data_IF_319337032844
#
_entry.id   IF_319337032844
#
_cell.length_a   1.000
_cell.length_b   1.000
_cell.length_c   1.000
_cell.angle_alpha   90.00
_cell.angle_beta   90.00
_cell.angle_gamma   90.00
#
_symmetry.space_group_name_H-M   'P 1'
#
loop_
_entity.id
_entity.type
_entity.pdbx_description
1 polymer ?
#
# COMPACT_ATOMS: atom_id res chain seq x y z
N UNK A 1 5.92 -2.52 -2.87
CA UNK A 1 5.06 -3.72 -2.77
C UNK A 1 4.17 -3.54 -4.52
N UNK A 2 3.58 -4.47 -4.81
CA UNK A 2 2.64 -4.66 -5.49
C UNK A 2 1.12 -4.87 -4.79
N UNK A 3 0.09 -3.82 -5.35
CA UNK A 3 -1.03 -4.18 -5.03
C UNK A 3 -1.69 -5.35 -5.08
N UNK A 4 -1.49 -6.38 -5.60
CA UNK A 4 -1.68 -8.21 -5.60
C UNK A 4 -0.53 -8.40 -4.82
N UNK A 5 0.41 -8.37 -4.32
CA UNK A 5 0.97 -8.82 -3.10
C UNK A 5 0.40 -8.35 -1.44
N UNK A 6 0.04 -7.01 -1.77
CA UNK A 6 -1.14 -6.80 -0.26
C UNK A 6 -2.70 -7.92 -0.94
N UNK A 7 -2.79 -7.81 -1.93
CA UNK A 7 -4.25 -7.91 -1.67
C UNK A 7 -4.12 -9.85 -1.62
N UNK A 8 -3.56 -10.24 -2.16
CA UNK A 8 -3.44 -11.72 -2.02
C UNK A 8 -2.72 -12.05 -0.34
N UNK A 9 -1.39 -11.01 0.35
CA UNK A 9 -1.81 -11.32 2.12
C UNK A 9 -3.25 -10.90 2.76
N UNK A 10 -3.74 -10.38 2.45
CA UNK A 10 -5.42 -10.37 3.33
C UNK A 10 -6.29 -10.71 2.90
N UNK A 11 -6.40 -11.44 1.67
CA UNK A 11 -6.80 -12.31 0.60
C UNK A 11 -7.65 -11.61 0.20
N UNK A 12 -7.96 -10.26 -0.05
CA UNK A 12 -9.54 -9.68 -0.47
C UNK A 12 -9.10 -8.22 -0.65
N UNK A 13 -9.33 -7.28 -1.57
CA UNK A 13 -9.76 -5.87 -1.72
C UNK A 13 -10.28 -5.43 -1.02
N UNK A 14 -11.05 -5.96 -0.62
CA UNK A 14 -12.19 -5.88 0.56
C UNK A 14 -11.86 -5.73 1.76
N UNK A 15 -10.84 -6.84 2.49
CA UNK A 15 -10.24 -7.16 3.50
C UNK A 15 -9.53 -6.05 4.00
N UNK A 16 -7.84 -5.68 2.68
CA UNK A 16 -6.98 -4.28 2.65
C UNK A 16 -7.94 -3.42 2.98
N UNK A 17 -8.98 -2.90 2.67
CA UNK A 17 -9.19 -1.70 2.95
C UNK A 17 -9.67 -1.78 4.14
N UNK A 18 -10.66 -2.60 4.77
CA UNK A 18 -11.06 -2.58 5.90
C UNK A 18 -9.91 -3.15 6.80
N UNK A 19 -8.82 -2.97 6.62
CA UNK A 19 -7.84 -3.15 7.69
C UNK A 19 -7.35 -1.84 7.53
N UNK A 20 -7.34 -0.94 6.53
CA UNK A 20 -6.76 0.69 6.70
C UNK A 20 -8.14 1.23 6.83
N UNK A 21 -9.08 1.19 7.44
CA UNK A 21 -9.99 1.72 7.26
C UNK A 21 -10.79 2.79 6.00
N UNK A 22 -10.69 2.50 5.11
CA UNK A 22 -10.66 2.74 3.49
C UNK A 22 -12.04 2.04 3.07
N UNK A 23 -12.36 2.75 2.37
CA UNK A 23 -13.04 1.94 1.26
C UNK A 23 -13.00 1.29 -0.09
N UNK A 24 -13.24 0.14 -0.92
CA UNK A 24 -12.68 -1.19 -1.73
C UNK A 24 -11.95 0.08 -2.49
N UNK A 25 -12.95 1.58 -3.41
CA UNK A 25 -12.61 2.03 -4.29
C UNK A 25 -11.52 2.61 -4.12
N UNK A 26 -10.63 3.17 -2.71
CA UNK A 26 -9.21 3.48 -2.90
C UNK A 26 -8.56 2.33 -2.97
N UNK A 27 -8.80 1.53 -2.79
CA UNK A 27 -7.59 0.32 -3.22
C UNK A 27 -7.86 0.20 -4.42
N UNK A 28 -8.50 0.04 -5.28
CA UNK A 28 -8.80 0.09 -7.06
C UNK A 28 -7.61 1.24 -7.55
N UNK A 29 -8.38 2.71 -6.83
CA UNK A 29 -7.32 4.22 -7.55
C UNK A 29 -6.05 3.77 -7.21
N UNK A 30 -5.25 2.71 -6.65
CA UNK A 30 -3.81 2.84 -6.72
C UNK A 30 -3.60 1.96 -7.49
N UNK A 31 -4.12 1.63 -8.42
CA UNK A 31 -3.60 0.48 -9.81
C UNK A 31 -2.77 -0.74 -9.54
N UNK A 32 -1.66 -0.06 -9.71
CA UNK A 32 -0.45 -1.79 -9.88
C UNK A 32 0.26 -1.46 -8.46
N UNK A 33 0.37 -0.44 -8.24
CA UNK A 33 1.25 -0.75 -6.99
C UNK A 33 0.66 0.40 -5.68
N UNK A 34 1.05 -0.39 -4.58
CA UNK A 34 0.66 0.39 -2.98
C UNK A 34 1.40 2.16 -2.94
N UNK A 35 1.03 2.90 -3.20
CA UNK A 35 1.24 4.40 -2.76
C UNK A 35 2.40 4.32 -1.61
N UNK A 36 3.16 4.98 -1.61
CA UNK A 36 4.56 4.74 -0.78
C UNK A 36 4.14 5.34 0.86
N UNK A 37 3.74 5.83 1.20
CA UNK A 37 2.88 6.12 2.60
C UNK A 37 2.14 5.20 3.18
N UNK A 38 1.09 4.03 2.07
CA UNK A 38 0.29 3.26 2.25
C UNK A 38 1.21 1.81 2.37
N UNK A 39 2.08 1.58 1.59
CA UNK A 39 2.95 0.45 1.94
C UNK A 39 3.92 0.68 2.78
N UNK A 40 4.55 1.64 3.60
CA UNK A 40 5.34 2.02 5.21
C UNK A 40 4.11 1.51 6.21
N UNK A 41 3.07 2.14 5.66
CA UNK A 41 2.29 1.82 6.99
C UNK A 41 1.54 0.30 6.89
N UNK A 42 1.48 -0.25 5.85
CA UNK A 42 1.17 -2.09 5.83
C UNK A 42 2.56 -2.70 6.27
N UNK A 43 3.53 -1.97 5.67
CA UNK A 43 4.96 -2.77 6.57
C UNK A 43 5.00 -2.61 7.88
N UNK A 44 4.97 -1.75 8.63
CA UNK A 44 4.75 -2.01 10.13
C UNK A 44 3.38 -2.59 10.44
N UNK A 45 2.40 -2.25 10.13
CA UNK A 45 1.20 -3.11 10.82
C UNK A 45 0.70 -4.61 10.24
N UNK A 46 1.78 -4.91 9.51
CA UNK A 46 2.28 -6.53 9.30
C UNK A 46 3.73 -6.99 9.72
N UNK A 47 4.42 -6.23 10.78
CA UNK A 47 5.48 -6.80 11.30
C UNK A 47 6.41 -6.89 9.74
N UNK A 48 6.32 -6.30 9.00
CA UNK A 48 7.75 -6.50 8.19
C UNK A 48 7.54 -7.55 7.58
N UNK A 49 6.22 -8.30 7.35
CA UNK A 49 5.59 -9.21 6.43
C UNK A 49 5.50 -8.65 4.77
N UNK A 50 4.93 -7.57 4.95
CA UNK A 50 4.58 -6.66 3.54
C UNK A 50 6.38 -5.91 3.46
N UNK A 51 6.99 -6.10 2.52
CA UNK A 51 8.12 -5.90 2.82
C UNK A 51 8.13 -4.46 1.75
N UNK A 52 8.60 -2.99 1.87
CA UNK A 52 8.65 -2.09 0.82
C UNK A 52 9.93 -2.68 0.11
N UNK A 53 9.88 -2.98 -0.86
CA UNK A 53 11.04 -2.89 -1.68
C UNK A 53 11.25 -0.82 -2.25
N UNK A 54 12.14 -0.51 -2.38
CA UNK A 54 12.03 0.63 -2.24
C UNK A 54 12.66 1.10 -3.92
N UNK A 55 11.35 0.75 -4.54
CA UNK A 55 11.83 0.94 -5.74
C UNK A 55 11.25 2.66 -6.10
N UNK A 56 11.86 3.34 -5.85
CA UNK A 56 12.59 4.94 -5.96
C UNK A 56 12.27 6.08 -5.37
N UNK A 57 12.56 6.72 -4.79
CA UNK A 57 12.44 8.12 -4.37
C UNK A 57 11.69 8.79 -5.32
N UNK A 58 10.20 9.37 -5.40
CA UNK A 58 9.58 10.05 -5.61
C UNK A 58 10.25 11.34 -4.67
N UNK A 59 10.90 11.88 -5.93
CA UNK A 59 11.40 13.44 -5.31
C UNK A 59 10.26 13.92 -4.52
N UNK A 60 10.60 14.40 -3.07
CA UNK A 60 9.89 15.51 -2.65
C UNK A 60 9.74 16.73 -2.99
N UNK A 61 9.60 17.08 -3.96
CA UNK A 61 9.31 18.61 -4.66
C UNK A 61 9.20 19.25 -3.24
N UNK A 62 10.13 20.25 -3.22
CA UNK A 62 9.98 21.34 -2.07
C UNK A 62 8.92 21.90 -2.82
N UNK A 63 8.06 22.43 -1.41
CA UNK A 63 6.56 23.07 -1.74
C UNK A 63 7.39 24.71 -1.24
N UNK A 64 7.83 25.08 -2.23
CA UNK A 64 8.22 26.41 -2.56
C UNK A 64 6.83 27.55 -2.04
#
# INVERSE_FOLDING_TARGET
>A
MTVEQAVSYFGSKTKLANFLGLNKSSITHWGNTVPSSRAYQLQVLTNGELKVVETQPKKLAPKD
#
